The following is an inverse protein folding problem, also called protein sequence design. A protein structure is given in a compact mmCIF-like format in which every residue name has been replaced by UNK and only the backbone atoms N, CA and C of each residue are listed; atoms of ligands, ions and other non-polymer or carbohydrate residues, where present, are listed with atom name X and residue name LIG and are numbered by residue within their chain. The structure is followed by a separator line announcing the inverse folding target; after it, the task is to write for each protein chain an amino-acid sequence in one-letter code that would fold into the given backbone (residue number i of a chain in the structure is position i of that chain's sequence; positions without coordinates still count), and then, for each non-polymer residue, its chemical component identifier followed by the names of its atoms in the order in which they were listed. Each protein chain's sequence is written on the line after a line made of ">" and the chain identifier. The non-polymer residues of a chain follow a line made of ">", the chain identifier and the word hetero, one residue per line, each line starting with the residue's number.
data_IF_765469698172
#
_entry.id   IF_765469698172
#
_cell.length_a   1.000
_cell.length_b   1.000
_cell.length_c   1.000
_cell.angle_alpha   90.00
_cell.angle_beta   90.00
_cell.angle_gamma   90.00
#
_symmetry.space_group_name_H-M   'P 1'
#
loop_
_entity.id
_entity.type
_entity.pdbx_description
1 polymer ?
#
# COMPACT_ATOMS: atom_id res chain seq x y z
N UNK A 1 1.45 -13.55 3.15
CA UNK A 1 1.37 -11.39 2.49
C UNK A 1 0.50 -11.12 1.60
N UNK A 2 -0.13 -9.65 2.38
CA UNK A 2 -1.00 -9.43 1.37
C UNK A 2 -0.18 -8.36 0.60
N UNK A 3 -1.06 -8.11 -0.67
CA UNK A 3 -0.63 -7.08 -1.47
C UNK A 3 -1.94 -5.96 -2.22
N UNK A 4 -1.74 -4.80 -2.37
CA UNK A 4 -2.68 -4.02 -3.47
C UNK A 4 -1.91 -3.70 -4.59
N UNK A 5 -2.84 -3.89 -5.65
CA UNK A 5 -2.35 -3.52 -6.74
C UNK A 5 -3.24 -2.47 -7.37
N UNK A 6 -2.73 -1.19 -7.79
CA UNK A 6 -3.33 -0.01 -8.74
C UNK A 6 -2.98 0.17 -9.94
N UNK A 7 -3.62 0.32 -10.85
CA UNK A 7 -3.45 0.53 -12.08
C UNK A 7 -4.62 1.69 -12.73
N UNK A 8 -3.79 3.21 -12.50
CA UNK A 8 -4.69 4.14 -12.64
C UNK A 8 -3.86 4.76 -13.98
N UNK A 9 -4.62 5.20 -15.11
CA UNK A 9 -4.88 5.62 -15.81
C UNK A 9 -5.34 7.18 -16.38
N UNK A 10 -4.24 7.92 -17.09
CA UNK A 10 -4.41 8.97 -17.63
C UNK A 10 -4.56 10.15 -16.26
N UNK A 11 -3.94 9.79 -15.10
CA UNK A 11 -4.46 10.83 -13.59
C UNK A 11 -3.59 10.59 -12.95
N UNK A 12 -3.07 12.07 -12.17
CA UNK A 12 -2.34 11.65 -11.02
C UNK A 12 -3.00 11.40 -9.88
N UNK A 13 -2.73 11.27 -9.10
CA UNK A 13 -3.48 11.21 -8.04
C UNK A 13 -2.23 10.84 -6.41
N UNK A 14 -3.24 11.23 -5.10
CA UNK A 14 -2.79 11.00 -3.96
C UNK A 14 -3.62 10.96 -2.96
N UNK A 15 -3.38 9.45 -2.48
CA UNK A 15 -4.63 8.70 -1.77
C UNK A 15 -3.89 8.10 -0.35
N UNK A 16 -4.59 7.78 0.25
CA UNK A 16 -4.29 6.81 1.59
C UNK A 16 -5.13 5.57 1.45
N UNK A 17 -4.18 4.39 1.77
CA UNK A 17 -4.82 3.33 2.03
C UNK A 17 -5.23 2.51 3.04
N UNK A 18 -6.55 1.93 3.21
CA UNK A 18 -6.55 1.24 4.07
C UNK A 18 -6.30 -0.30 3.92
N UNK A 19 -4.76 -0.58 4.89
CA UNK A 19 -4.35 -2.15 4.60
C UNK A 19 -5.15 -2.93 5.42
N UNK A 20 -5.91 -4.48 5.12
CA UNK A 20 -6.17 -5.23 5.75
C UNK A 20 -5.81 -6.72 5.66
N UNK A 21 -5.42 -7.56 6.37
CA UNK A 21 -5.18 -8.98 6.83
C UNK A 21 -6.16 -9.54 6.22
N UNK A 22 -5.32 -10.64 5.38
CA UNK A 22 -5.95 -11.64 4.58
C UNK A 22 -6.65 -12.04 5.25
N UNK A 23 -5.97 -12.43 6.64
CA UNK A 23 -6.74 -14.04 6.92
C UNK A 23 -7.94 -13.26 8.27
N UNK A 24 -8.00 -12.31 8.98
CA UNK A 24 -8.94 -11.63 9.65
C UNK A 24 -9.69 -10.61 9.01
N UNK A 25 -9.13 -9.61 8.06
CA UNK A 25 -9.62 -9.02 7.60
C UNK A 25 -10.23 -7.87 8.57
N UNK A 26 -8.78 -7.77 9.56
CA UNK A 26 -8.76 -6.47 10.71
C UNK A 26 -7.78 -5.52 9.54
N UNK A 27 -7.65 -3.89 10.49
CA UNK A 27 -6.76 -3.08 9.64
C UNK A 27 -5.72 -3.69 10.02
N UNK A 28 -4.39 -3.94 9.55
CA UNK A 28 -3.13 -3.63 9.62
C UNK A 28 -2.47 -2.57 10.70
N UNK A 29 -2.84 -2.52 11.62
CA UNK A 29 -1.71 -1.61 12.80
C UNK A 29 -0.40 -1.86 12.40
N UNK A 30 0.01 -0.53 12.72
CA UNK A 30 1.43 -0.40 12.73
C UNK A 30 2.38 -1.34 12.04
N UNK A 31 1.96 -1.71 11.22
CA UNK A 31 2.71 -2.68 10.10
C UNK A 31 2.87 -1.98 9.12
N UNK A 32 4.70 -3.04 8.57
CA UNK A 32 5.48 -1.95 7.54
C UNK A 32 4.80 -2.75 6.25
N UNK A 33 5.06 -1.30 5.58
CA UNK A 33 4.37 -2.03 4.19
C UNK A 33 5.57 -1.20 3.11
N UNK A 34 5.44 -1.70 1.74
CA UNK A 34 6.47 -1.47 0.88
C UNK A 34 5.60 -1.00 -0.40
N UNK A 35 5.83 0.08 -1.13
CA UNK A 35 5.31 0.58 -2.23
C UNK A 35 6.17 0.56 -3.24
N UNK A 36 5.68 -0.32 -4.49
CA UNK A 36 6.66 -0.31 -5.68
C UNK A 36 5.78 0.29 -7.00
N UNK A 37 6.48 0.70 -7.51
CA UNK A 37 6.32 1.29 -8.62
C UNK A 37 6.41 0.64 -10.01
N UNK A 38 5.84 -0.48 -11.03
CA UNK A 38 6.57 -0.67 -12.34
C UNK A 38 7.53 -1.36 -11.66
N UNK A 39 7.26 -2.25 -10.71
CA UNK A 39 8.02 -3.23 -9.99
C UNK A 39 8.98 -2.91 -9.37
N UNK A 40 9.35 -1.46 -8.96
CA UNK A 40 10.35 -0.84 -8.10
C UNK A 40 9.96 -0.32 -7.19
N UNK A 41 10.92 -0.90 -6.28
CA UNK A 41 10.46 -0.26 -4.71
C UNK A 41 10.92 1.07 -4.69
N UNK A 42 9.94 2.19 -4.55
CA UNK A 42 9.86 3.41 -4.49
C UNK A 42 9.73 4.09 -2.89
N UNK A 43 9.08 3.14 -2.10
CA UNK A 43 9.02 3.75 -0.81
C UNK A 43 8.59 2.73 0.08
N UNK A 44 8.97 2.74 1.56
CA UNK A 44 8.49 2.26 2.49
C UNK A 44 7.73 3.22 3.70
N UNK A 45 6.69 2.64 4.46
CA UNK A 45 6.57 3.54 5.62
C UNK A 45 5.71 2.03 6.55
N UNK A 46 5.06 2.89 7.52
CA UNK A 46 4.13 2.08 8.82
C UNK A 46 2.93 2.78 8.95
N UNK A 47 1.70 1.28 8.60
CA UNK A 47 0.57 2.04 9.28
C UNK A 47 0.10 3.02 10.09
N UNK A 48 -0.88 3.79 10.28
CA UNK A 48 -1.44 4.28 11.81
C UNK A 48 -1.88 2.88 12.74
N UNK A 49 -2.57 3.76 13.16
CA UNK A 49 -3.68 2.86 14.45
C UNK A 49 -4.67 2.47 13.98
N UNK A 50 -5.12 2.80 12.68
CA UNK A 50 -6.43 3.17 11.61
C UNK A 50 -5.89 1.97 10.80
N UNK A 51 -4.48 1.45 10.80
CA UNK A 51 -4.15 0.75 9.40
C UNK A 51 -4.13 1.49 7.87
N UNK A 52 -4.15 2.64 8.45
CA UNK A 52 -3.93 3.58 6.83
C UNK A 52 -2.41 3.84 6.93
N UNK A 53 -2.26 3.70 5.23
CA UNK A 53 -0.97 4.11 4.91
C UNK A 53 -0.54 5.34 4.58
N UNK A 54 0.54 5.76 4.64
CA UNK A 54 0.84 7.71 4.39
C UNK A 54 0.28 7.78 3.00
N UNK A 55 0.18 9.33 2.51
CA UNK A 55 -0.13 9.94 1.26
C UNK A 55 0.87 9.01 0.01
N UNK A 56 0.05 8.28 -1.14
CA UNK A 56 0.74 7.88 -1.82
C UNK A 56 0.50 8.58 -3.16
N UNK A 57 1.62 9.04 -3.88
CA UNK A 57 1.03 9.20 -4.86
C UNK A 57 1.42 8.35 -5.82
N UNK A 58 1.05 8.56 -7.34
CA UNK A 58 1.36 8.18 -8.80
C UNK A 58 0.94 8.80 -9.37
N UNK A 59 1.30 8.75 -11.04
CA UNK A 59 1.04 9.24 -12.07
C UNK A 59 0.51 7.91 -13.61
N UNK A 60 0.06 9.26 -14.62
CA UNK A 60 -0.36 7.61 -15.37
C UNK A 60 0.48 7.12 -15.78
N UNK A 61 0.10 6.08 -16.38
CA UNK A 61 0.14 4.49 -16.67
C UNK A 61 1.48 3.22 -16.16
N UNK A 62 1.39 4.28 -14.45
CA UNK A 62 2.13 3.75 -13.34
C UNK A 62 1.51 2.64 -13.15
N UNK A 63 1.88 1.16 -12.79
CA UNK A 63 0.76 0.33 -11.96
C UNK A 63 2.05 0.18 -10.35
N UNK A 64 1.02 0.39 -9.50
CA UNK A 64 1.50 0.46 -7.95
C UNK A 64 1.03 -0.08 -7.50
N UNK A 65 1.48 -1.03 -6.81
CA UNK A 65 2.33 -2.22 -5.62
C UNK A 65 2.01 -2.08 -4.25
N UNK A 66 1.01 -2.51 -3.44
CA UNK A 66 1.71 -2.01 -2.01
C UNK A 66 1.55 -3.26 -1.42
N UNK A 67 2.88 -4.14 -0.95
CA UNK A 67 2.96 -5.26 0.28
C UNK A 67 3.11 -4.71 1.40
N UNK A 68 2.40 -5.49 2.21
CA UNK A 68 2.56 -5.24 3.57
C UNK A 68 3.90 -6.24 4.20
N UNK A 69 4.54 -6.02 5.12
CA UNK A 69 5.60 -6.88 5.36
C UNK A 69 5.44 -6.30 6.80
N UNK A 70 5.98 -7.64 7.41
CA UNK A 70 6.88 -7.72 9.05
C UNK A 70 5.15 -7.95 9.11
N UNK A 71 3.91 -8.34 8.65
CA UNK A 71 2.84 -8.41 9.38
C UNK A 71 2.96 -9.95 10.21
N UNK A 72 2.32 -9.98 11.17
CA UNK A 72 2.80 -11.19 12.07
C UNK A 72 1.32 -12.64 11.93
N UNK A 73 0.40 -12.20 11.08
CA UNK A 73 -0.43 -13.29 10.56
C UNK A 73 0.06 -14.17 10.11
#
# INVERSE_FOLDING_TARGET
>A
ISSLILNKENHEFAERFLLQSEVTNEPVRHGKYEVYKNGQLVLTGTTDENGMTELITGTDGEEIEIRIVGDKE
#
